data_IF_279039143275
#
_entry.id   IF_279039143275
#
_cell.length_a   1.000
_cell.length_b   1.000
_cell.length_c   1.000
_cell.angle_alpha   90.00
_cell.angle_beta   90.00
_cell.angle_gamma   90.00
#
_symmetry.space_group_name_H-M   'P 1'
#
loop_
_entity.id
_entity.type
_entity.pdbx_description
1 polymer ?
#
# COMPACT_ATOMS: atom_id res chain seq x y z
N UNK A 1 -7.98 4.88 12.26
CA UNK A 1 -6.56 4.18 12.26
C UNK A 1 -5.98 3.21 11.62
N UNK A 2 -6.28 2.74 10.58
CA UNK A 2 -6.00 2.00 9.58
C UNK A 2 -5.15 2.67 8.38
N UNK A 3 -5.60 4.22 8.25
CA UNK A 3 -4.42 4.67 7.76
C UNK A 3 -2.55 4.97 8.09
N UNK A 4 -2.88 4.58 9.67
CA UNK A 4 -1.46 5.00 10.53
C UNK A 4 -1.07 3.79 10.21
N UNK A 5 -1.52 2.47 10.39
CA UNK A 5 -0.92 0.97 10.30
C UNK A 5 -0.51 1.25 9.00
N UNK A 6 -0.63 1.58 7.82
CA UNK A 6 -0.58 1.72 6.49
C UNK A 6 0.93 2.52 6.37
N UNK A 7 1.05 3.55 6.85
CA UNK A 7 2.03 4.51 6.83
C UNK A 7 3.21 3.95 7.97
N UNK A 8 2.89 3.07 8.90
CA UNK A 8 3.61 2.40 10.20
C UNK A 8 4.55 1.43 9.11
N UNK A 9 4.11 0.71 8.35
CA UNK A 9 4.54 -0.05 7.67
C UNK A 9 4.76 0.33 5.92
N UNK A 10 5.39 1.09 5.79
CA UNK A 10 5.84 1.91 4.59
C UNK A 10 7.10 2.96 4.67
N UNK A 11 6.98 3.46 6.36
CA UNK A 11 7.65 4.34 6.99
C UNK A 11 9.44 3.92 6.18
N UNK A 12 9.96 2.49 6.64
CA UNK A 12 10.98 1.56 6.11
C UNK A 12 11.62 2.27 4.72
N UNK A 13 10.27 2.72 3.46
CA UNK A 13 10.37 2.27 1.98
C UNK A 13 9.93 3.94 1.58
N UNK A 14 9.59 4.72 3.08
CA UNK A 14 9.18 6.77 2.68
C UNK A 14 10.37 7.33 1.48
N UNK A 15 11.48 6.63 1.71
CA UNK A 15 12.59 7.70 0.72
C UNK A 15 12.26 7.13 -0.56
N UNK A 16 11.31 6.18 -1.49
CA UNK A 16 11.62 5.40 -2.70
C UNK A 16 9.86 5.75 -2.93
N UNK A 17 9.18 6.70 -2.04
CA UNK A 17 7.39 6.95 -2.59
C UNK A 17 7.77 7.69 -3.56
N UNK A 18 7.06 7.83 -4.54
CA UNK A 18 7.20 9.24 -5.50
C UNK A 18 5.97 9.55 -5.57
N UNK A 19 4.76 8.86 -5.45
CA UNK A 19 3.34 9.04 -5.17
C UNK A 19 2.33 8.27 -4.31
N UNK A 20 1.47 9.49 -4.06
CA UNK A 20 0.21 8.31 -3.43
C UNK A 20 -1.11 8.82 -3.31
N UNK A 21 -1.88 8.16 -3.49
CA UNK A 21 -3.32 8.10 -4.23
C UNK A 21 -3.75 7.48 -3.30
N UNK A 22 -4.71 8.49 -2.58
CA UNK A 22 -6.02 7.53 -1.78
C UNK A 22 -7.38 7.75 -2.58
N UNK A 23 -8.21 6.91 -3.17
CA UNK A 23 -9.21 7.12 -3.85
C UNK A 23 -10.48 6.42 -2.83
N UNK A 24 -11.61 7.73 -2.55
CA UNK A 24 -12.55 6.55 -1.50
C UNK A 24 -13.96 6.83 -2.23
N UNK A 25 -14.16 5.78 -2.72
CA UNK A 25 -15.02 5.83 -3.90
C UNK A 25 -16.68 5.44 -2.51
N UNK A 26 -17.56 6.43 -2.85
CA UNK A 26 -18.87 6.53 -2.07
C UNK A 26 -19.83 5.03 -2.18
N UNK A 27 -19.63 4.42 -3.33
CA UNK A 27 -20.51 3.19 -2.83
C UNK A 27 -20.08 2.03 -2.02
N UNK A 28 -19.16 1.93 -1.73
CA UNK A 28 -18.54 0.41 -0.96
C UNK A 28 -17.68 0.92 0.04
N UNK A 29 -17.91 1.74 1.06
CA UNK A 29 -17.35 1.87 2.22
C UNK A 29 -16.07 1.87 2.51
N UNK A 30 -14.85 1.56 0.44
CA UNK A 30 -13.94 1.09 0.97
C UNK A 30 -13.00 2.12 0.46
N UNK A 31 -11.33 2.15 0.61
CA UNK A 31 -10.85 3.40 0.49
C UNK A 31 -9.59 2.64 -0.63
N UNK A 32 -9.50 2.81 -1.58
CA UNK A 32 -8.40 2.50 -2.68
C UNK A 32 -6.93 3.15 -2.24
N UNK A 33 -5.68 2.75 -2.13
CA UNK A 33 -4.52 3.25 -1.54
C UNK A 33 -3.15 2.89 -2.36
N UNK A 34 -3.34 3.52 -3.46
CA UNK A 34 -1.96 3.06 -4.62
C UNK A 34 -1.20 4.24 -3.71
N UNK A 35 0.23 3.46 -4.09
CA UNK A 35 2.19 4.18 -3.88
C UNK A 35 2.68 3.62 -4.77
N UNK A 36 3.14 4.61 -5.19
CA UNK A 36 4.46 4.47 -6.26
C UNK A 36 5.83 4.44 -6.01
N UNK A 37 6.47 3.57 -6.63
CA UNK A 37 7.72 3.60 -5.66
C UNK A 37 8.75 3.34 -6.86
N UNK A 38 10.13 4.30 -6.39
CA UNK A 38 11.38 4.51 -7.20
C UNK A 38 11.82 3.43 -6.86
N UNK A 39 12.52 2.94 -7.47
CA UNK A 39 13.97 1.99 -7.05
C UNK A 39 14.11 0.83 -5.76
N UNK A 40 13.08 0.50 -5.60
CA UNK A 40 12.77 -0.25 -4.07
C UNK A 40 12.76 -1.66 -5.11
N UNK A 41 13.71 -2.29 -4.31
CA UNK A 41 13.70 -3.84 -4.64
C UNK A 41 11.95 -4.59 -4.89
N UNK A 42 11.69 -4.95 -6.09
CA UNK A 42 10.05 -5.89 -6.20
C UNK A 42 10.10 -7.34 -4.88
N UNK A 43 11.40 -7.72 -3.91
CA UNK A 43 10.85 -8.67 -3.18
C UNK A 43 10.59 -8.23 -2.06
N UNK A 44 10.62 -6.87 -1.55
CA UNK A 44 10.91 -5.62 -0.69
C UNK A 44 8.96 -5.58 -0.79
N UNK A 45 8.83 -4.88 -1.62
CA UNK A 45 7.06 -4.32 -2.29
C UNK A 45 6.46 -6.11 -2.10
N UNK A 46 7.19 -6.96 -2.94
CA UNK A 46 6.42 -8.46 -2.30
C UNK A 46 5.93 -8.46 -0.78
N UNK A 47 6.89 -8.50 0.22
CA UNK A 47 6.95 -9.01 1.41
C UNK A 47 6.12 -7.75 1.84
N UNK A 48 5.49 -6.64 1.63
CA UNK A 48 4.55 -5.45 1.82
C UNK A 48 3.50 -6.18 1.42
N UNK A 49 3.27 -6.43 0.22
CA UNK A 49 2.18 -6.75 -0.19
C UNK A 49 0.98 -8.37 0.55
N UNK A 50 2.40 -8.96 0.80
CA UNK A 50 2.06 -10.03 1.34
C UNK A 50 1.59 -10.01 2.89
N UNK A 51 2.12 -8.95 3.64
CA UNK A 51 2.03 -8.33 4.69
C UNK A 51 0.47 -7.85 4.76
N UNK A 52 -0.18 -7.01 3.78
CA UNK A 52 -1.11 -5.89 3.88
C UNK A 52 -2.23 -7.48 3.40
N UNK A 53 -1.96 -8.29 2.62
CA UNK A 53 -2.81 -9.33 2.18
C UNK A 53 -3.15 -10.56 3.73
N UNK A 54 -2.65 -10.71 4.88
CA UNK A 54 -3.02 -10.90 5.78
C UNK A 54 -3.68 -10.33 6.82
N UNK A 55 -4.04 -8.69 6.61
CA UNK A 55 -4.88 -7.83 7.43
C UNK A 55 -6.15 -8.03 7.18
N UNK A 56 -7.37 -8.09 8.02
CA UNK A 56 -8.57 -8.47 8.29
C UNK A 56 -9.52 -7.23 7.67
N UNK A 57 -8.57 -5.89 7.47
CA UNK A 57 -9.45 -4.64 6.93
C UNK A 57 -9.14 -5.00 5.54
N UNK A 58 -7.63 -4.89 4.36
CA UNK A 58 -7.80 -5.26 3.89
C UNK A 58 -8.37 -6.54 2.72
N UNK A 59 -8.71 -5.58 1.40
CA UNK A 59 -9.79 -6.83 0.92
C UNK A 59 -8.79 -7.51 -0.37
N UNK A 60 -7.94 -6.41 -0.49
CA UNK A 60 -6.99 -6.87 -1.93
C UNK A 60 -6.02 -5.92 -1.77
N UNK A 61 -4.59 -6.71 -1.93
CA UNK A 61 -3.41 -6.02 -2.32
C UNK A 61 -2.45 -6.66 -3.08
N UNK A 62 -2.39 -5.82 -4.05
CA UNK A 62 -1.46 -6.45 -5.39
C UNK A 62 -0.35 -5.26 -6.12
N UNK A 63 0.65 -5.99 -6.38
CA UNK A 63 1.83 -5.25 -6.94
C UNK A 63 1.76 -5.13 -8.72
N UNK A 64 1.39 -4.25 -8.97
CA UNK A 64 1.42 -4.01 -10.54
C UNK A 64 3.12 -3.28 -11.23
N UNK A 65 3.74 -3.92 -12.27
CA UNK A 65 4.53 -3.31 -12.83
C UNK A 65 4.30 -1.94 -13.28
N UNK A 66 5.68 -1.14 -12.75
CA UNK A 66 5.51 0.44 -13.62
C UNK A 66 5.43 0.61 -14.96
#
# INVERSE_FOLDING_TARGET
MRIVVLWQLLLPLTAGILDVKISTGQADRYADFVVLFANIPSTVLGTIVDRLGCMTWVTSATMTPA
#
